data_IF_115044633278
#
_entry.id   IF_115044633278
#
_cell.length_a   1.000
_cell.length_b   1.000
_cell.length_c   1.000
_cell.angle_alpha   90.00
_cell.angle_beta   90.00
_cell.angle_gamma   90.00
#
_symmetry.space_group_name_H-M   'P 1'
#
loop_
_entity.id
_entity.type
_entity.pdbx_description
1 polymer ?
#
# COMPACT_ATOMS: atom_id res chain seq x y z
N UNK A 1 18.68 -13.61 2.69
CA UNK A 1 17.10 -13.37 1.58
C UNK A 1 16.12 -14.25 2.39
N UNK A 2 15.13 -13.83 2.98
CA UNK A 2 14.04 -14.18 3.24
C UNK A 2 13.35 -14.55 1.88
N UNK A 3 13.01 -16.27 1.80
CA UNK A 3 12.54 -16.70 0.82
C UNK A 3 10.96 -15.99 0.30
N UNK A 4 10.53 -14.94 -0.47
CA UNK A 4 9.20 -14.92 -0.98
C UNK A 4 8.36 -15.67 -0.63
N UNK A 5 7.51 -15.21 -0.23
CA UNK A 5 6.30 -16.32 0.34
C UNK A 5 5.44 -16.89 -0.16
N UNK A 6 5.61 -16.83 -1.66
CA UNK A 6 5.03 -17.63 -2.78
C UNK A 6 5.77 -17.91 -3.79
N UNK A 7 6.21 -18.93 -3.24
CA UNK A 7 7.24 -20.03 -4.16
C UNK A 7 6.90 -21.45 -4.09
N UNK A 8 6.41 -22.38 -5.41
CA UNK A 8 6.17 -21.55 -6.46
C UNK A 8 5.50 -20.30 -6.88
N UNK A 9 5.51 -19.17 -7.96
CA UNK A 9 4.46 -18.50 -8.05
C UNK A 9 3.29 -18.75 -8.37
N UNK A 10 2.18 -18.50 -7.95
CA UNK A 10 0.58 -18.83 -8.22
C UNK A 10 0.45 -16.91 -8.95
N UNK A 11 -0.80 -17.45 -9.43
CA UNK A 11 -1.42 -16.12 -10.20
C UNK A 11 -1.90 -15.10 -9.77
N UNK A 12 -1.91 -14.94 -8.43
CA UNK A 12 -1.63 -13.69 -7.77
C UNK A 12 -0.35 -12.48 -8.00
N UNK A 13 1.13 -13.78 -8.11
CA UNK A 13 2.24 -13.42 -7.45
C UNK A 13 2.32 -12.12 -8.20
N UNK A 14 2.74 -11.47 -9.74
CA UNK A 14 3.00 -10.56 -10.12
C UNK A 14 1.64 -9.36 -9.62
N UNK A 15 0.98 -9.79 -8.98
CA UNK A 15 -0.13 -8.44 -9.14
C UNK A 15 0.55 -7.90 -7.21
N UNK A 16 0.62 -9.44 -6.61
CA UNK A 16 1.26 -9.03 -5.04
C UNK A 16 3.19 -8.69 -5.36
N UNK A 17 3.70 -8.78 -6.00
CA UNK A 17 4.91 -8.23 -6.08
C UNK A 17 4.98 -6.21 -6.45
N UNK A 18 4.16 -6.26 -7.44
CA UNK A 18 3.90 -5.04 -8.13
C UNK A 18 3.33 -3.81 -6.94
N UNK A 19 2.51 -4.48 -6.17
CA UNK A 19 2.18 -3.67 -4.54
C UNK A 19 3.12 -3.74 -3.58
N UNK A 20 4.11 -4.88 -3.13
CA UNK A 20 5.07 -4.81 -2.55
C UNK A 20 6.30 -3.98 -3.23
N UNK A 21 6.33 -3.83 -4.40
CA UNK A 21 7.34 -3.11 -5.00
C UNK A 21 6.95 -1.04 -4.45
N UNK A 22 5.88 -0.99 -4.94
CA UNK A 22 5.22 0.32 -4.73
C UNK A 22 5.18 0.48 -3.61
N UNK A 23 4.88 -0.13 -2.14
CA UNK A 23 5.02 0.26 -0.94
C UNK A 23 6.63 0.48 -0.45
N UNK A 24 7.51 -0.68 -0.65
CA UNK A 24 9.53 0.04 -0.31
C UNK A 24 9.42 0.49 -1.33
N UNK A 25 8.82 1.18 -2.39
CA UNK A 25 8.98 2.47 -3.29
C UNK A 25 8.94 3.78 -1.92
N UNK A 26 7.57 3.87 -1.19
CA UNK A 26 6.99 4.94 -0.83
C UNK A 26 7.81 5.18 0.22
N UNK A 27 8.21 3.81 1.29
CA UNK A 27 9.03 3.87 2.03
C UNK A 27 10.10 4.41 2.27
N UNK A 28 10.97 3.84 1.24
CA UNK A 28 12.50 4.63 0.95
C UNK A 28 12.27 6.58 0.06
N UNK A 29 11.10 6.62 -0.15
CA UNK A 29 11.17 8.18 -0.43
C UNK A 29 10.55 8.79 0.59
N UNK A 30 9.71 8.33 2.03
CA UNK A 30 10.03 8.65 3.35
C UNK A 30 11.09 8.63 3.53
N UNK A 31 12.02 7.72 3.99
CA UNK A 31 13.04 7.49 4.66
C UNK A 31 14.60 8.57 4.23
N UNK A 32 14.27 8.88 2.28
CA UNK A 32 14.86 9.90 2.07
C UNK A 32 14.91 11.41 2.27
N UNK A 33 13.28 11.44 2.69
CA UNK A 33 12.87 12.60 3.26
C UNK A 33 13.08 13.08 4.66
N UNK A 34 13.03 11.76 5.24
CA UNK A 34 13.06 11.47 6.78
C UNK A 34 14.90 12.22 7.46
N UNK A 35 15.61 11.73 6.54
CA UNK A 35 17.24 11.60 6.38
C UNK A 35 17.14 13.13 5.97
N UNK A 36 16.82 13.46 5.08
CA UNK A 36 16.98 15.25 4.82
C UNK A 36 16.40 16.11 5.84
N UNK A 37 15.95 15.76 6.68
CA UNK A 37 15.16 16.28 7.56
C UNK A 37 16.27 16.01 8.69
N UNK A 38 16.80 15.66 9.10
CA UNK A 38 17.65 14.91 9.89
C UNK A 38 19.31 15.71 10.01
N UNK A 39 19.75 15.58 8.47
CA UNK A 39 20.92 16.37 7.82
C UNK A 39 21.09 17.11 7.68
N UNK A 40 19.91 17.72 6.97
CA UNK A 40 20.14 19.28 5.94
C UNK A 40 18.44 19.74 6.52
N UNK A 41 18.26 19.93 7.55
CA UNK A 41 17.00 20.87 8.11
C UNK A 41 16.74 22.55 7.27
N UNK A 42 17.73 22.59 7.15
CA UNK A 42 17.76 24.22 6.22
C UNK A 42 16.63 23.30 4.49
N UNK A 43 16.68 22.53 4.16
CA UNK A 43 16.72 21.85 2.88
C UNK A 43 14.95 21.28 2.78
N UNK A 44 14.86 20.95 3.96
CA UNK A 44 13.87 19.86 4.51
C UNK A 44 12.21 21.16 4.53
N UNK A 45 11.73 20.32 3.23
CA UNK A 45 10.04 21.38 3.37
C UNK A 45 9.35 20.26 3.87
N UNK A 46 8.25 20.47 4.86
CA UNK A 46 7.29 19.55 4.98
C UNK A 46 5.77 19.36 3.97
N UNK A 47 5.75 20.52 3.29
CA UNK A 47 4.86 20.14 1.57
C UNK A 47 5.60 19.12 0.40
N UNK A 48 6.72 19.67 0.33
CA UNK A 48 7.69 18.65 -0.45
C UNK A 48 7.35 16.84 0.04
N UNK A 49 7.52 17.00 1.62
CA UNK A 49 7.29 15.87 1.92
C UNK A 49 5.86 15.13 2.01
N UNK A 50 4.83 16.23 2.56
CA UNK A 50 3.30 15.64 1.77
C UNK A 50 3.42 15.34 0.48
N UNK A 51 3.53 15.74 -0.42
CA UNK A 51 3.16 15.90 -2.03
C UNK A 51 3.91 14.44 -2.36
N UNK A 52 5.12 14.00 -1.75
CA UNK A 52 6.09 13.01 -2.04
C UNK A 52 5.12 11.65 -1.55
N UNK A 53 4.26 11.92 -0.54
CA UNK A 53 3.98 10.90 0.43
C UNK A 53 2.19 10.64 -0.79
N UNK A 54 2.02 11.54 -0.75
CA UNK A 54 0.22 11.63 -1.46
C UNK A 54 0.21 11.24 -2.75
N UNK A 55 1.45 11.28 -3.68
CA UNK A 55 2.10 10.78 -4.56
C UNK A 55 2.25 9.00 -4.93
N UNK A 56 3.11 8.94 -4.39
CA UNK A 56 3.11 7.51 -3.93
C UNK A 56 1.92 6.56 -3.09
N UNK A 57 1.16 7.15 -2.04
CA UNK A 57 0.45 6.57 -1.96
C UNK A 57 -1.22 6.04 -2.90
N UNK A 58 -0.94 7.26 -3.62
CA UNK A 58 -1.78 6.82 -4.43
C UNK A 58 -1.80 5.95 -5.31
N UNK A 59 -0.56 5.61 -6.08
CA UNK A 59 0.44 4.61 -6.82
C UNK A 59 0.22 3.13 -5.86
N UNK A 60 0.52 3.24 -4.41
CA UNK A 60 0.46 2.21 -3.65
C UNK A 60 -1.16 1.41 -4.07
N UNK A 61 -2.22 2.67 -3.63
CA UNK A 61 -3.63 2.08 -3.59
C UNK A 61 -4.08 1.60 -4.67
N UNK A 62 -3.69 2.03 -6.04
CA UNK A 62 -4.09 1.49 -7.49
C UNK A 62 -3.44 0.01 -7.46
N UNK A 63 -2.64 -0.14 -6.89
CA UNK A 63 -1.23 -1.64 -7.33
C UNK A 63 -2.30 -2.39 -6.26
N UNK A 64 -3.06 -2.03 -4.79
CA UNK A 64 -3.43 -3.02 -4.01
C UNK A 64 -4.91 -2.99 -5.05
N UNK A 65 -5.63 -2.41 -4.98
CA UNK A 65 -7.08 -2.69 -5.62
C UNK A 65 -6.90 -3.33 -6.80
N UNK A 66 -5.80 -3.19 -7.83
CA UNK A 66 -5.42 -4.21 -8.71
C UNK A 66 -5.55 -5.79 -8.32
N UNK A 67 -4.64 -5.60 -6.91
CA UNK A 67 -4.57 -6.77 -6.83
C UNK A 67 -5.60 -7.51 -5.73
N UNK A 68 -6.64 -6.81 -5.05
CA UNK A 68 -7.99 -7.23 -4.65
C UNK A 68 -8.83 -7.71 -5.82
N UNK A 69 -8.47 -6.64 -6.78
CA UNK A 69 -9.51 -7.18 -8.27
C UNK A 69 -9.20 -8.86 -8.85
N UNK A 70 -7.69 -9.05 -8.97
CA UNK A 70 -7.20 -9.79 -9.34
C UNK A 70 -7.43 -11.19 -8.24
N UNK A 71 -7.42 -10.77 -7.18
CA UNK A 71 -7.90 -12.02 -6.04
C UNK A 71 -9.20 -12.47 -6.48
N UNK A 72 -10.23 -11.12 -6.13
CA UNK A 72 -11.43 -11.19 -6.40
C UNK A 72 -12.42 -12.23 -7.65
N UNK A 73 -11.36 -12.00 -8.82
CA UNK A 73 -11.68 -12.74 -10.01
C UNK A 73 -11.51 -14.34 -9.90
N UNK A 74 -10.54 -14.86 -9.10
CA UNK A 74 -9.89 -16.00 -9.05
C UNK A 74 -10.70 -16.70 -7.68
N UNK A 75 -11.61 -15.87 -7.22
CA UNK A 75 -12.82 -16.79 -6.72
C UNK A 75 -14.20 -17.09 -7.56
N UNK A 76 -14.66 -18.29 -6.91
CA UNK A 76 -15.88 -19.10 -7.86
C UNK A 76 -16.77 -18.43 -7.24
N UNK A 77 -18.07 -18.07 -7.92
CA UNK A 77 -19.07 -17.49 -6.61
C UNK A 77 -19.63 -18.90 -5.40
N UNK A 78 -19.91 -18.25 -4.40
CA UNK A 78 -20.37 -19.39 -3.45
C UNK A 78 -18.89 -19.76 -2.90
N UNK A 79 -17.76 -19.94 -3.37
CA UNK A 79 -16.60 -20.62 -2.79
C UNK A 79 -16.25 -19.86 -1.24
N UNK A 80 -16.02 -20.96 -0.13
CA UNK A 80 -15.68 -19.92 0.48
C UNK A 80 -14.53 -19.70 0.78
N UNK A 81 -13.86 -18.38 1.32
CA UNK A 81 -12.95 -17.13 0.91
C UNK A 81 -12.89 -16.40 0.68
N UNK A 82 -11.74 -15.17 0.86
CA UNK A 82 -11.98 -13.78 0.92
C UNK A 82 -11.04 -12.98 1.52
N UNK A 83 -11.03 -11.68 0.42
CA UNK A 83 -10.26 -10.72 1.54
C UNK A 83 -10.77 -10.41 2.46
N UNK A 84 -9.45 -10.42 3.95
CA UNK A 84 -9.79 -10.11 5.46
C UNK A 84 -10.44 -8.77 5.60
N UNK A 85 -11.14 -8.84 6.56
CA UNK A 85 -11.31 -7.48 7.11
C UNK A 85 -10.34 -6.40 6.91
N UNK A 86 -9.41 -6.93 7.65
CA UNK A 86 -8.23 -5.86 7.62
C UNK A 86 -7.75 -5.50 6.46
N UNK A 87 -7.83 -5.93 5.16
CA UNK A 87 -7.84 -6.15 3.88
C UNK A 87 -8.42 -4.91 3.17
N UNK A 88 -10.12 -5.06 3.75
CA UNK A 88 -10.90 -4.32 3.08
C UNK A 88 -10.33 -3.42 3.50
N UNK A 89 -10.35 -2.97 5.09
CA UNK A 89 -10.44 -1.50 5.88
C UNK A 89 -9.47 -0.95 5.14
N UNK A 90 -8.15 -1.09 4.67
CA UNK A 90 -6.93 -0.79 3.99
C UNK A 90 -6.86 -0.24 2.76
N UNK A 91 -8.09 -0.76 2.16
CA UNK A 91 -8.80 -0.22 0.71
C UNK A 91 -9.59 0.62 0.96
N UNK A 92 -10.36 1.08 1.65
CA UNK A 92 -11.20 1.72 2.25
C UNK A 92 -10.61 2.89 2.54
N UNK A 93 -9.14 2.71 4.00
CA UNK A 93 -8.53 3.77 4.09
C UNK A 93 -7.87 4.45 2.67
N UNK A 94 -7.29 4.30 1.98
CA UNK A 94 -6.37 4.70 0.62
C UNK A 94 -7.49 5.02 0.06
N UNK A 95 -8.46 4.76 -0.47
CA UNK A 95 -9.66 5.35 -0.94
C UNK A 95 -10.25 6.89 -0.25
N UNK A 96 -10.51 6.76 1.21
CA UNK A 96 -10.78 7.86 1.68
C UNK A 96 -9.59 9.01 1.41
N UNK A 97 -7.96 8.23 1.96
CA UNK A 97 -7.74 9.19 2.20
C UNK A 97 -7.11 10.02 0.40
N UNK A 98 -7.20 9.08 -0.65
CA UNK A 98 -7.13 9.56 -1.74
C UNK A 98 -8.47 10.84 -2.51
N UNK A 99 -9.34 10.42 -1.72
CA UNK A 99 -10.70 11.42 -1.94
C UNK A 99 -10.07 12.42 -1.10
N UNK A 100 -9.97 12.78 0.09
CA UNK A 100 -9.62 13.93 0.80
C UNK A 100 -8.40 14.96 0.70
N UNK A 101 -7.25 14.00 -0.24
CA UNK A 101 -6.11 14.94 -0.88
C UNK A 101 -6.45 15.69 -2.16
N UNK A 102 -7.20 14.85 -3.07
CA UNK A 102 -7.97 15.28 -4.14
C UNK A 102 -8.65 16.42 -4.33
N UNK A 103 -9.46 16.31 -2.82
CA UNK A 103 -9.92 18.06 -2.56
C UNK A 103 -9.47 18.72 -1.80
N UNK A 104 -8.49 18.72 -1.03
CA UNK A 104 -7.90 20.14 -1.16
C UNK A 104 -7.04 20.58 -1.75
N UNK A 105 -5.84 21.51 -1.75
CA UNK A 105 -4.78 21.87 -2.22
C UNK A 105 -3.50 20.88 -1.65
N UNK A 106 -2.76 21.05 -2.70
CA UNK A 106 -1.51 20.03 -2.36
C UNK A 106 -0.88 20.21 -0.94
N UNK A 107 -0.64 21.67 -0.98
CA UNK A 107 -0.30 22.00 0.54
C UNK A 107 -0.99 22.42 1.43
N UNK A 108 -3.01 21.61 1.72
CA UNK A 108 -3.17 21.94 2.64
C UNK A 108 -3.15 20.10 3.51
N UNK A 109 -1.99 19.14 2.75
CA UNK A 109 -2.22 18.02 3.60
C UNK A 109 -1.08 17.66 4.54
N UNK A 110 -1.74 17.88 6.18
CA UNK A 110 -0.50 17.17 7.22
C UNK A 110 0.27 16.15 6.25
N UNK A 111 1.46 16.41 6.41
CA UNK A 111 2.78 14.96 6.37
C UNK A 111 2.28 13.91 7.00
N UNK A 112 1.64 14.16 8.82
CA UNK A 112 1.20 13.53 9.30
C UNK A 112 0.00 12.66 8.82
N UNK A 113 -0.55 12.81 8.76
CA UNK A 113 -2.09 12.12 7.78
C UNK A 113 -1.57 11.19 6.66
N UNK A 114 -0.13 11.55 5.84
CA UNK A 114 -0.06 10.98 4.70
C UNK A 114 0.98 9.49 5.78
N UNK A 115 1.85 9.95 6.58
CA UNK A 115 2.72 9.36 7.17
C UNK A 115 2.04 7.89 7.82
N UNK A 116 0.81 8.07 8.41
CA UNK A 116 -0.25 7.21 8.90
C UNK A 116 -0.61 6.37 8.28
N UNK A 117 -1.02 7.21 7.24
CA UNK A 117 -1.77 5.87 6.13
C UNK A 117 -0.96 5.01 5.49
N UNK A 118 0.65 5.58 5.31
CA UNK A 118 1.56 4.69 4.94
C UNK A 118 2.34 3.67 5.99
N UNK A 119 2.43 3.94 7.06
CA UNK A 119 2.17 2.98 8.26
C UNK A 119 1.35 1.91 8.82
N UNK A 120 -0.40 2.11 8.13
CA UNK A 120 -1.24 1.28 8.35
C UNK A 120 -1.53 0.58 6.90
N UNK A 121 -1.00 1.21 5.70
CA UNK A 121 -0.93 0.41 4.41
C UNK A 121 0.23 -0.77 4.35
N UNK A 122 1.52 -0.77 5.33
CA UNK A 122 2.36 -1.99 5.27
C UNK A 122 1.85 -2.87 6.02
N UNK A 123 1.08 -2.37 7.46
CA UNK A 123 0.42 -3.04 8.34
C UNK A 123 -0.35 -3.96 7.66
N UNK A 124 -1.37 -3.55 6.92
CA UNK A 124 -2.07 -4.30 6.38
C UNK A 124 -1.94 -4.85 4.82
N UNK A 125 -1.55 -4.53 4.72
CA UNK A 125 -0.44 -5.51 3.32
C UNK A 125 0.44 -6.83 3.61
N UNK A 126 1.17 -6.86 4.90
CA UNK A 126 0.63 -8.75 5.38
C UNK A 126 -0.03 -9.18 5.31
N UNK A 127 -1.28 -8.82 6.07
CA UNK A 127 -2.89 -9.48 5.62
C UNK A 127 -3.57 -10.20 4.68
N UNK A 128 -2.80 -8.93 3.25
CA UNK A 128 -3.43 -9.70 1.89
C UNK A 128 -2.19 -10.89 1.84
N UNK A 129 -0.72 -10.72 1.95
CA UNK A 129 -0.32 -11.91 1.53
C UNK A 129 -0.76 -13.12 1.91
N UNK A 130 -1.65 -13.22 3.90
CA UNK A 130 -1.52 -14.33 4.24
C UNK A 130 -2.88 -14.80 3.46
N UNK A 131 -3.78 -13.81 3.09
CA UNK A 131 -4.99 -13.99 2.50
C UNK A 131 -5.17 -15.33 1.22
N UNK A 132 -3.59 -14.56 -0.10
CA UNK A 132 -3.04 -14.88 -0.78
C UNK A 132 -3.02 -16.37 -0.80
N UNK A 133 -2.08 -16.56 0.00
CA UNK A 133 -1.43 -18.42 0.81
C UNK A 133 -2.38 -19.21 1.13
N UNK A 134 -3.18 -18.42 1.46
CA UNK A 134 -4.70 -19.61 2.43
C UNK A 134 -5.09 -19.94 0.60
N UNK A 135 -5.98 -18.87 0.43
CA UNK A 135 -6.04 -19.33 -1.08
C UNK A 135 -5.37 -20.28 -1.84
N UNK A 136 -4.45 -19.30 -2.25
CA UNK A 136 -3.28 -21.00 -3.03
C UNK A 136 -3.17 -22.30 -2.75
N UNK A 137 -3.22 -22.14 -1.30
CA UNK A 137 -3.30 -23.51 -0.56
C UNK A 137 -4.74 -24.56 -1.03
N UNK A 138 -5.22 -24.08 -0.75
CA UNK A 138 -6.76 -24.72 -0.55
C UNK A 138 -7.35 -24.61 -2.36
N UNK A 139 -6.47 -24.21 -3.50
CA UNK A 139 -6.93 -24.69 -4.33
C UNK A 139 -5.86 -24.76 -5.71
#
# INVERSE_FOLDING_TARGET
MRLTLLYPPGRLYGHYRGAEEALDFAKKMHEQQMALKSFHPQYYDPDVHATVLAFNLRIVARKIDALAAAFRACMRPGQAGGLTERTIELQRALQQYNAAVACRDAWDNPVEASINVLDMAFDCFASMESDIRLFERRN
#
